data_IF_776933321356
#
_entry.id   IF_776933321356
#
_cell.length_a   1.000
_cell.length_b   1.000
_cell.length_c   1.000
_cell.angle_alpha   90.00
_cell.angle_beta   90.00
_cell.angle_gamma   90.00
#
_symmetry.space_group_name_H-M   'P 1'
#
loop_
_entity.id
_entity.type
_entity.pdbx_description
1 polymer ?
#
# COMPACT_ATOMS: atom_id res chain seq x y z
N UNK A 1 12.99 3.80 -7.47
CA UNK A 1 12.41 2.84 -8.81
C UNK A 1 10.50 2.97 -8.39
N UNK A 2 9.93 2.85 -7.12
CA UNK A 2 8.91 3.23 -6.69
C UNK A 2 8.60 4.56 -6.97
N UNK A 3 9.49 5.91 -7.14
CA UNK A 3 9.17 7.22 -6.33
C UNK A 3 7.83 7.39 -7.48
N UNK A 4 7.61 7.14 -8.29
CA UNK A 4 6.48 7.88 -9.14
C UNK A 4 4.92 7.38 -8.49
N UNK A 5 5.38 6.24 -8.46
CA UNK A 5 4.09 5.39 -7.72
C UNK A 5 4.22 5.53 -6.01
N UNK A 6 4.82 5.66 -5.60
CA UNK A 6 4.66 6.59 -4.03
C UNK A 6 4.43 8.05 -3.77
N UNK A 7 4.44 8.97 -5.17
CA UNK A 7 3.99 10.30 -5.05
C UNK A 7 2.50 10.02 -5.60
N UNK A 8 1.94 9.42 -6.42
CA UNK A 8 0.67 9.01 -6.59
C UNK A 8 -0.41 8.36 -5.64
N UNK A 9 0.03 7.57 -4.33
CA UNK A 9 -0.01 7.28 -3.42
C UNK A 9 -0.13 8.55 -2.57
N UNK A 10 1.25 9.14 -2.53
CA UNK A 10 1.07 10.33 -1.55
C UNK A 10 0.35 11.04 -1.62
N UNK A 11 -0.47 11.69 -2.95
CA UNK A 11 -1.23 12.62 -3.59
C UNK A 11 -2.32 12.30 -3.51
N UNK A 12 -3.10 10.67 -4.08
CA UNK A 12 -4.18 10.33 -2.84
C UNK A 12 -4.62 10.56 -1.61
N UNK A 13 -3.61 9.89 -0.48
CA UNK A 13 -3.70 10.24 0.59
C UNK A 13 -4.23 11.24 1.10
N UNK A 14 -2.93 12.36 0.95
CA UNK A 14 -3.09 13.65 1.50
C UNK A 14 -4.35 14.47 0.82
N UNK A 15 -5.26 13.63 -0.21
CA UNK A 15 -6.49 14.57 -1.55
C UNK A 15 -7.39 13.78 -0.07
N UNK A 16 -7.55 12.11 -0.52
CA UNK A 16 -9.06 11.73 0.08
C UNK A 16 -9.34 11.30 1.48
N UNK A 17 -7.84 11.63 2.43
CA UNK A 17 -7.98 10.73 3.46
C UNK A 17 -6.38 11.72 4.41
N UNK A 18 -7.00 12.65 4.93
CA UNK A 18 -5.98 13.43 5.50
C UNK A 18 -5.01 12.65 6.62
N UNK A 19 -6.61 13.53 7.56
CA UNK A 19 -6.22 12.74 8.81
C UNK A 19 -5.80 11.29 9.01
N UNK A 20 -6.38 10.18 8.25
CA UNK A 20 -6.00 8.73 8.59
C UNK A 20 -4.59 8.77 8.09
N UNK A 21 -4.11 9.57 7.09
CA UNK A 21 -2.75 9.32 6.48
C UNK A 21 -1.90 9.76 7.46
N UNK A 22 -2.07 11.11 8.12
CA UNK A 22 -1.10 11.43 8.99
C UNK A 22 -1.42 10.34 10.56
N UNK A 23 -2.47 9.99 11.00
CA UNK A 23 -2.26 9.04 12.13
C UNK A 23 -1.01 7.68 11.56
N UNK A 24 -1.91 7.07 10.34
CA UNK A 24 -0.53 6.12 10.27
C UNK A 24 1.37 6.51 9.80
N UNK A 25 1.23 7.54 9.31
CA UNK A 25 2.41 8.17 9.45
C UNK A 25 2.81 8.10 10.73
N UNK A 26 2.31 8.87 11.56
CA UNK A 26 2.98 8.60 13.02
C UNK A 26 3.18 7.24 13.33
N UNK A 27 2.14 6.38 13.12
CA UNK A 27 1.85 5.04 13.85
C UNK A 27 3.35 4.26 12.99
N UNK A 28 3.38 4.51 11.67
CA UNK A 28 4.80 4.09 11.33
C UNK A 28 6.13 4.42 11.49
N UNK A 29 6.42 5.89 11.94
CA UNK A 29 7.06 6.01 12.54
C UNK A 29 7.73 6.09 13.88
N UNK A 30 6.17 5.82 14.91
CA UNK A 30 6.97 5.70 16.26
C UNK A 30 7.03 4.16 16.26
N UNK A 31 6.23 3.19 15.63
CA UNK A 31 6.68 1.47 16.00
C UNK A 31 8.08 0.94 15.00
N UNK A 32 7.97 1.67 13.71
CA UNK A 32 9.15 1.20 12.51
C UNK A 32 10.49 2.25 12.24
N UNK A 33 10.75 3.53 12.88
CA UNK A 33 11.56 4.99 12.67
C UNK A 33 11.53 4.94 10.92
N UNK A 34 10.06 4.87 10.54
CA UNK A 34 9.97 4.85 8.83
C UNK A 34 8.77 5.42 8.58
N UNK A 35 8.26 6.43 7.60
CA UNK A 35 7.29 7.15 6.62
C UNK A 35 6.46 5.75 6.65
N UNK A 36 5.04 6.23 6.92
CA UNK A 36 4.04 5.02 6.02
C UNK A 36 4.28 4.86 4.92
N UNK A 37 4.53 5.56 3.45
CA UNK A 37 4.91 5.00 2.58
C UNK A 37 6.23 4.50 2.13
N UNK A 38 7.21 4.59 2.72
CA UNK A 38 8.72 3.73 2.73
C UNK A 38 7.80 2.65 3.80
N UNK A 39 7.44 2.44 4.40
CA UNK A 39 7.19 1.51 5.08
C UNK A 39 5.99 0.55 3.82
N UNK A 40 5.24 0.95 3.52
CA UNK A 40 4.49 0.32 2.54
C UNK A 40 5.25 -0.49 1.14
N UNK A 41 6.55 0.19 0.89
CA UNK A 41 7.21 0.27 -0.35
C UNK A 41 8.39 -0.73 0.06
N UNK A 42 9.08 -1.11 1.40
CA UNK A 42 10.10 -1.96 2.06
C UNK A 42 9.58 -2.88 3.20
N UNK A 43 8.31 -2.87 3.43
CA UNK A 43 7.28 -4.02 4.10
C UNK A 43 6.06 -3.88 4.66
N UNK A 44 5.21 -4.10 3.37
CA UNK A 44 4.06 -4.01 2.82
C UNK A 44 2.85 -4.50 4.32
N UNK A 45 3.49 -5.79 4.88
CA UNK A 45 2.58 -6.10 5.83
C UNK A 45 2.70 -5.33 7.26
N UNK A 46 3.85 -5.23 7.30
CA UNK A 46 3.84 -4.07 8.34
C UNK A 46 3.02 -2.70 8.56
N UNK A 47 2.87 -2.32 7.54
CA UNK A 47 1.82 -1.41 7.13
C UNK A 47 0.32 -1.82 7.42
N UNK A 48 -0.02 -2.66 6.96
CA UNK A 48 -1.23 -4.03 7.04
C UNK A 48 -1.66 -4.22 8.82
N UNK A 49 -0.30 -4.78 9.50
CA UNK A 49 -0.43 -4.59 10.92
C UNK A 49 -0.88 -3.84 11.60
N UNK A 50 -0.22 -2.34 11.37
CA UNK A 50 -0.74 -1.02 12.04
C UNK A 50 -2.20 -0.88 11.79
N UNK A 51 -2.47 -0.91 10.52
CA UNK A 51 -4.03 -0.95 10.33
C UNK A 51 -4.91 -2.13 11.06
N UNK A 52 -4.53 -2.83 11.30
CA UNK A 52 -5.07 -3.90 11.65
C UNK A 52 -5.12 -3.67 13.44
N UNK A 53 -4.08 -3.36 13.76
CA UNK A 53 -3.80 -2.94 15.06
C UNK A 53 -4.92 -1.84 15.56
N UNK A 54 -4.84 -0.80 14.63
CA UNK A 54 -5.47 0.03 14.77
C UNK A 54 -6.97 0.11 15.33
N UNK A 55 -7.50 -1.11 14.07
CA UNK A 55 -9.11 -1.07 14.57
C UNK A 55 -9.46 -2.74 15.30
N UNK A 56 -8.51 -2.66 16.64
CA UNK A 56 -8.47 -3.88 17.10
C UNK A 56 -8.48 -5.08 17.14
N UNK A 57 -8.00 -5.30 16.04
CA UNK A 57 -7.52 -6.71 15.21
C UNK A 57 -9.09 -7.35 14.12
N UNK A 58 -10.00 -6.37 13.95
CA UNK A 58 -10.71 -6.41 13.02
C UNK A 58 -10.35 -6.22 11.34
N UNK A 59 -10.56 -8.10 11.24
CA UNK A 59 -9.69 -8.02 10.02
C UNK A 59 -10.76 -7.44 8.66
N UNK A 60 -11.88 -7.70 8.93
CA UNK A 60 -12.56 -6.87 7.65
C UNK A 60 -12.13 -5.69 7.26
N UNK A 61 -12.52 -4.81 8.13
CA UNK A 61 -12.05 -3.32 8.38
C UNK A 61 -10.88 -2.83 8.01
N UNK A 62 -10.19 -3.85 8.72
CA UNK A 62 -8.63 -3.38 8.32
C UNK A 62 -8.32 -4.07 6.54
N UNK A 63 -8.82 -4.86 6.08
CA UNK A 63 -8.64 -5.25 4.82
C UNK A 63 -9.85 -3.85 3.91
N UNK A 64 -10.44 -3.63 4.77
CA UNK A 64 -11.08 -2.22 3.18
C UNK A 64 -10.59 -1.29 3.37
N UNK A 65 -10.05 -0.62 4.60
CA UNK A 65 -8.86 0.23 4.70
C UNK A 65 -7.89 0.15 4.21
N UNK A 66 -6.76 -0.77 4.34
CA UNK A 66 -5.81 -1.03 3.96
C UNK A 66 -5.94 -1.15 1.73
N UNK A 67 -7.37 -1.74 1.11
CA UNK A 67 -7.68 -1.79 0.08
C UNK A 67 -7.75 -0.60 -0.33
N UNK A 68 -8.64 0.54 0.42
CA UNK A 68 -9.23 1.59 -0.54
C UNK A 68 -8.00 2.83 -0.03
N UNK A 69 -6.96 2.94 0.73
CA UNK A 69 -6.05 3.75 1.35
C UNK A 69 -4.52 3.63 0.65
N UNK A 70 -4.07 2.27 -0.09
CA UNK A 70 -3.10 1.95 -0.29
C UNK A 70 -3.09 0.46 -1.82
N UNK A 71 -4.07 -0.06 -1.60
CA UNK A 71 -3.69 -0.77 -2.79
C UNK A 71 -4.32 0.09 -4.21
N UNK A 72 -5.94 0.40 -3.44
CA UNK A 72 -6.83 0.62 -4.85
C UNK A 72 -5.82 1.88 -5.76
N UNK A 73 -5.04 3.14 -4.98
CA UNK A 73 -4.29 3.54 -5.51
C UNK A 73 -3.39 3.35 -6.57
N UNK A 74 -2.60 2.09 -6.08
CA UNK A 74 -1.62 1.47 -6.44
C UNK A 74 -2.05 0.62 -7.97
N UNK A 75 -3.01 -0.14 -7.82
CA UNK A 75 -4.35 -0.46 -9.29
C UNK A 75 -4.29 0.22 -9.97
N UNK A 76 -4.80 1.47 -9.53
CA UNK A 76 -5.50 2.47 -10.32
C UNK A 76 -4.40 3.17 -11.26
N UNK A 77 -3.14 3.63 -10.84
CA UNK A 77 -2.46 4.05 -11.57
C UNK A 77 -1.37 3.22 -11.97
N UNK A 78 -1.25 1.90 -11.91
CA UNK A 78 -1.05 0.98 -12.86
C UNK A 78 -1.71 0.49 -13.69
N UNK A 79 -2.96 0.65 -13.62
CA UNK A 79 -3.87 0.11 -14.59
C UNK A 79 -4.08 -0.97 -14.23
N UNK A 80 -4.10 -1.67 -13.22
CA UNK A 80 -4.35 -3.21 -13.49
C UNK A 80 -5.06 -3.66 -11.97
N UNK A 81 -6.29 -3.37 -12.14
CA UNK A 81 -7.39 -3.77 -10.76
C UNK A 81 -7.48 -5.50 -10.76
N UNK A 82 -7.17 -6.69 -11.30
CA UNK A 82 -7.26 -7.20 -11.17
C UNK A 82 -5.66 -7.92 -10.05
N UNK A 83 -5.10 -6.93 -9.84
CA UNK A 83 -3.96 -7.16 -8.97
C UNK A 83 -4.52 -6.95 -7.30
N UNK A 84 -5.77 -6.43 -6.90
CA UNK A 84 -5.87 -5.69 -5.66
C UNK A 84 -6.38 -6.71 -4.78
N UNK A 85 -6.82 -7.94 -5.08
CA UNK A 85 -7.44 -9.39 -4.09
C UNK A 85 -5.63 -9.98 -3.70
N UNK A 86 -5.03 -9.69 -4.89
CA UNK A 86 -3.44 -10.42 -4.53
C UNK A 86 -2.50 -9.49 -3.88
N UNK A 87 -1.98 -8.28 -3.98
CA UNK A 87 -1.69 -7.43 -3.22
C UNK A 87 -2.28 -7.61 -2.22
N UNK A 88 -3.61 -7.81 -1.61
CA UNK A 88 -3.91 -7.26 -0.25
C UNK A 88 -3.56 -9.10 0.80
N UNK A 89 -4.01 -10.25 -0.53
CA UNK A 89 -3.29 -11.16 0.39
C UNK A 89 -2.03 -11.55 0.69
N UNK A 90 -1.07 -11.28 -0.31
CA UNK A 90 0.22 -11.07 -0.04
C UNK A 90 0.53 -10.08 1.15
N UNK A 91 0.32 -8.96 1.19
CA UNK A 91 0.54 -8.02 2.70
C UNK A 91 0.13 -8.67 4.17
N UNK A 92 -1.05 -9.57 3.91
CA UNK A 92 -1.63 -10.34 4.69
C UNK A 92 -0.78 -11.43 5.52
N UNK A 93 -0.60 -12.12 4.28
CA UNK A 93 0.47 -13.14 4.77
C UNK A 93 1.90 -13.00 5.24
N UNK A 94 1.96 -11.54 5.39
CA UNK A 94 3.51 -11.32 5.33
C UNK A 94 4.87 -11.70 4.32
N UNK A 95 4.01 -11.68 3.20
CA UNK A 95 5.13 -11.72 1.91
C UNK A 95 5.28 -10.82 1.09
N UNK A 96 5.75 -9.50 2.14
CA UNK A 96 6.53 -8.36 1.79
C UNK A 96 7.25 -8.93 0.16
N UNK A 97 7.96 -9.73 -0.22
CA UNK A 97 8.95 -9.73 -1.53
C UNK A 97 8.18 -9.95 -2.39
N UNK A 98 7.05 -10.84 -2.06
CA UNK A 98 6.26 -11.01 -3.42
C UNK A 98 5.33 -10.12 -3.72
N UNK A 99 4.89 -9.65 -3.20
CA UNK A 99 3.85 -8.11 -3.01
C UNK A 99 4.87 -6.94 -3.63
N UNK A 100 5.97 -6.85 -3.48
CA UNK A 100 7.12 -5.66 -3.91
C UNK A 100 7.27 -6.55 -5.01
N UNK A 101 7.75 -7.56 -5.85
CA UNK A 101 7.68 -7.92 -7.25
C UNK A 101 6.28 -7.92 -7.98
N UNK A 102 5.26 -8.27 -7.52
CA UNK A 102 3.95 -8.01 -8.12
C UNK A 102 3.77 -6.64 -8.47
N UNK A 103 4.63 -5.64 -7.73
CA UNK A 103 4.01 -4.41 -8.02
C UNK A 103 5.69 -3.51 -9.00
N UNK A 104 6.51 -4.32 -8.97
CA UNK A 104 7.59 -3.80 -10.02
C UNK A 104 7.44 -5.35 -11.22
N UNK A 105 6.63 -5.94 -11.74
CA UNK A 105 6.15 -6.50 -12.81
C UNK A 105 5.12 -5.98 -13.64
N UNK A 106 3.90 -5.20 -12.89
CA UNK A 106 3.20 -4.24 -13.11
C UNK A 106 3.62 -3.25 -13.56
N UNK A 107 4.51 -2.78 -13.18
CA UNK A 107 5.26 -1.49 -13.80
C UNK A 107 5.79 -1.66 -14.99
N UNK A 108 6.54 -2.79 -14.94
CA UNK A 108 7.43 -3.10 -16.61
C UNK A 108 6.21 -3.36 -17.43
N UNK A 109 5.42 -4.05 -16.93
CA UNK A 109 4.40 -4.68 -18.34
C UNK A 109 3.52 -3.00 -18.65
N UNK A 110 3.39 -2.01 -17.61
CA UNK A 110 3.40 -0.81 -18.11
C UNK A 110 4.06 -0.32 -19.35
N UNK A 111 5.24 0.12 -18.93
CA UNK A 111 5.76 0.53 -19.51
C UNK A 111 6.24 0.02 -21.28
N UNK A 112 5.98 -1.45 -21.53
CA UNK A 112 5.76 -2.16 -22.64
C UNK A 112 4.24 -1.33 -23.92
N UNK A 113 3.62 -1.23 -22.45
CA UNK A 113 1.76 -0.60 -23.32
C UNK A 113 2.05 0.54 -24.17
N UNK A 114 3.49 1.36 -23.85
CA UNK A 114 3.63 2.71 -24.45
C UNK A 114 4.70 2.37 -25.40
N UNK A 115 5.30 1.22 -25.95
CA UNK A 115 6.12 1.31 -27.18
C UNK A 115 5.19 0.86 -28.37
#
# INVERSE_FOLDING_TARGET
>A
MFEELKEAVRVHLKSKVPGMYQLLEFLASLNYGKSCLDLLFTSPSKVYLLVLQHYQGNATTADLIFRMLFINPITSHLRRPELEHRLLELAKLGNDTAFLELIRKAMIDRASDHT
#
